data_IF_561924815002
#
_entry.id   IF_561924815002
#
_cell.length_a   1.000
_cell.length_b   1.000
_cell.length_c   1.000
_cell.angle_alpha   90.00
_cell.angle_beta   90.00
_cell.angle_gamma   90.00
#
_symmetry.space_group_name_H-M   'P 1'
#
loop_
_entity.id
_entity.type
_entity.pdbx_description
1 polymer ?
#
# COMPACT_ATOMS: atom_id res chain seq x y z
N UNK A 1 -8.40 11.29 -4.78
CA UNK A 1 -7.50 10.84 -3.26
C UNK A 1 -7.37 10.13 -2.44
N UNK A 2 -7.08 9.19 -2.89
CA UNK A 2 -7.02 7.98 -2.15
C UNK A 2 -5.38 7.54 -0.97
N UNK A 3 -5.90 7.47 0.38
CA UNK A 3 -5.26 7.64 1.14
C UNK A 3 -4.75 5.98 1.51
N UNK A 4 -3.54 5.27 1.21
CA UNK A 4 -3.58 3.94 1.68
C UNK A 4 -2.50 3.74 2.37
N UNK A 5 -2.84 3.57 3.54
CA UNK A 5 -1.77 2.72 4.81
C UNK A 5 -1.62 1.12 4.89
N UNK A 6 -0.44 0.86 4.40
CA UNK A 6 -0.15 -1.11 4.54
C UNK A 6 0.62 -1.06 6.08
N UNK A 7 0.40 -1.86 6.54
CA UNK A 7 1.52 -2.47 7.50
C UNK A 7 2.18 -3.46 6.92
N UNK A 8 3.16 -3.25 7.07
CA UNK A 8 4.53 -4.05 6.48
C UNK A 8 5.11 -4.77 8.00
N UNK A 9 5.57 -6.42 7.40
CA UNK A 9 6.35 -7.09 8.74
C UNK A 9 7.42 -6.50 9.08
N UNK A 10 8.33 -6.67 10.10
CA UNK A 10 8.85 -6.17 10.87
C UNK A 10 10.39 -7.04 10.71
N UNK A 11 11.30 -6.84 10.79
CA UNK A 11 12.16 -5.23 10.26
C UNK A 11 11.67 -4.83 9.06
N UNK A 12 11.05 -3.65 8.88
CA UNK A 12 10.87 -3.22 7.79
C UNK A 12 12.61 -2.76 6.97
N UNK A 13 12.22 -3.42 5.70
CA UNK A 13 13.25 -3.88 5.03
C UNK A 13 13.12 -2.87 3.80
N UNK A 14 14.00 -1.84 3.41
CA UNK A 14 13.77 -0.85 1.97
C UNK A 14 13.01 -1.74 0.85
N UNK A 15 13.68 -2.40 0.49
CA UNK A 15 13.44 -3.38 -0.17
C UNK A 15 11.47 -4.03 -0.31
N UNK A 16 11.58 -4.09 0.84
CA UNK A 16 9.72 -4.65 0.84
C UNK A 16 8.69 -2.98 0.56
N UNK A 17 9.68 -2.06 0.71
CA UNK A 17 8.75 -1.00 0.68
C UNK A 17 8.73 -0.59 -1.10
N UNK A 18 10.18 -0.77 -1.66
CA UNK A 18 10.41 -0.63 -3.29
C UNK A 18 9.47 -1.42 -3.70
N UNK A 19 9.60 -2.89 -3.42
CA UNK A 19 8.42 -3.43 -4.15
C UNK A 19 6.63 -3.64 -4.00
N UNK A 20 6.71 -3.01 -2.85
CA UNK A 20 5.05 -2.79 -2.64
C UNK A 20 4.59 -1.29 -3.51
N UNK A 21 5.80 -0.48 -3.55
CA UNK A 21 5.76 1.15 -4.28
C UNK A 21 5.56 0.21 -5.72
N UNK A 22 6.20 -0.42 -6.38
CA UNK A 22 6.09 -1.01 -7.71
C UNK A 22 4.97 -1.91 -8.24
N UNK A 23 4.20 -2.59 -6.86
CA UNK A 23 3.22 -3.15 -7.06
C UNK A 23 2.39 -2.32 -7.26
N UNK A 24 2.03 -1.47 -6.07
CA UNK A 24 0.84 -0.22 -6.27
C UNK A 24 0.64 0.31 -7.69
N UNK A 25 2.43 0.77 -8.32
CA UNK A 25 2.43 1.92 -9.23
C UNK A 25 2.19 1.07 -10.47
N UNK A 26 1.97 -0.66 -10.26
CA UNK A 26 1.55 -1.50 -12.04
C UNK A 26 0.06 -1.59 -11.65
N UNK A 27 -0.64 -0.84 -10.77
CA UNK A 27 -2.50 -0.96 -10.95
C UNK A 27 -2.50 0.43 -11.22
N UNK A 28 -1.54 1.70 -10.32
CA UNK A 28 -2.15 2.75 -11.02
C UNK A 28 -0.85 3.52 -10.75
N UNK A 29 -0.05 4.43 -11.72
CA UNK A 29 1.11 4.74 -11.78
C UNK A 29 1.20 6.45 -10.86
N UNK A 30 0.31 6.84 -10.64
CA UNK A 30 0.01 7.68 -9.76
C UNK A 30 0.12 7.83 -7.71
N UNK A 31 -0.10 6.19 -7.35
CA UNK A 31 0.31 5.95 -6.56
C UNK A 31 1.89 6.74 -5.99
N UNK A 32 2.33 7.49 -4.47
CA UNK A 32 3.32 8.21 -4.27
C UNK A 32 3.43 7.40 -2.56
N UNK A 33 4.49 6.94 -2.42
CA UNK A 33 4.62 7.07 -0.90
C UNK A 33 4.85 8.45 -0.04
N UNK A 34 4.34 8.61 0.71
CA UNK A 34 4.35 9.90 1.30
C UNK A 34 5.01 9.65 2.72
N UNK A 35 5.42 8.39 3.01
CA UNK A 35 5.82 8.10 4.20
C UNK A 35 5.72 6.98 4.97
N UNK A 36 6.83 6.13 5.88
CA UNK A 36 6.82 4.90 6.70
C UNK A 36 7.42 5.52 7.69
N UNK A 37 6.79 5.27 8.57
CA UNK A 37 6.69 4.51 10.16
C UNK A 37 7.24 3.53 10.47
N UNK A 38 8.89 3.47 10.66
CA UNK A 38 9.47 2.66 11.31
C UNK A 38 9.14 2.07 12.66
N UNK A 39 8.70 2.62 13.50
CA UNK A 39 8.35 2.32 15.17
C UNK A 39 6.72 1.52 14.46
N UNK A 40 5.86 1.53 13.69
CA UNK A 40 4.49 1.20 14.02
C UNK A 40 4.81 -0.06 12.57
N UNK A 41 5.86 0.28 11.47
CA UNK A 41 6.22 -0.70 10.72
C UNK A 41 5.06 -0.12 9.94
N UNK A 42 4.85 1.07 9.19
CA UNK A 42 3.90 1.22 8.20
C UNK A 42 3.97 2.05 7.19
N UNK A 43 3.56 2.11 6.19
CA UNK A 43 4.24 2.62 4.93
C UNK A 43 2.77 3.60 4.42
N UNK A 44 2.47 4.77 4.04
CA UNK A 44 1.25 5.57 3.61
C UNK A 44 1.42 6.04 1.81
N UNK A 45 0.67 5.35 1.96
CA UNK A 45 0.62 5.56 0.04
C UNK A 45 -0.33 7.07 -0.26
N UNK A 46 -0.08 8.01 -1.26
CA UNK A 46 -1.61 8.45 -2.02
C UNK A 46 -1.91 8.28 -3.08
N UNK A 47 -2.80 8.53 -3.78
CA UNK A 47 -2.80 8.25 -5.18
C UNK A 47 -3.82 9.74 -4.96
N UNK A 48 -3.86 10.60 -5.82
CA UNK A 48 -4.49 11.92 -6.06
C UNK A 48 -5.62 11.42 -7.22
N UNK A 49 -5.58 10.75 -8.04
CA UNK A 49 -6.63 10.76 -9.36
C UNK A 49 -7.48 9.61 -9.23
N UNK A 50 -6.99 8.74 -7.77
CA UNK A 50 -8.12 7.82 -7.64
C UNK A 50 -9.44 7.43 -7.79
N UNK A 51 -9.91 6.23 -9.41
CA UNK A 51 -11.67 6.63 -9.23
C UNK A 51 -12.02 5.31 -8.58
N UNK A 52 -13.01 5.12 -8.19
CA UNK A 52 -14.03 4.35 -7.26
C UNK A 52 -13.05 2.40 -7.59
N UNK A 53 -13.11 2.47 -9.64
CA UNK A 53 -12.48 1.29 -9.48
C UNK A 53 -11.35 1.06 -9.57
N UNK A 54 -10.27 1.97 -9.43
CA UNK A 54 -8.59 2.10 -9.11
C UNK A 54 -9.22 1.44 -7.81
N UNK A 55 -10.04 1.77 -6.76
CA UNK A 55 -10.46 1.44 -5.68
C UNK A 55 -10.70 0.14 -5.02
N UNK A 56 -11.40 -0.45 -5.91
CA UNK A 56 -11.80 -2.21 -6.14
C UNK A 56 -10.66 -2.94 -6.65
N UNK A 57 -9.50 -2.60 -7.25
CA UNK A 57 -8.67 -3.09 -8.08
C UNK A 57 -7.36 -2.87 -6.88
N UNK A 58 -6.84 -2.09 -6.25
CA UNK A 58 -5.90 -2.13 -5.00
C UNK A 58 -6.37 -2.55 -4.12
N UNK A 59 -7.62 -2.56 -3.57
CA UNK A 59 -8.31 -3.92 -2.90
C UNK A 59 -8.11 -5.33 -2.79
N UNK A 60 -8.46 -5.51 -4.21
CA UNK A 60 -8.34 -6.73 -4.38
C UNK A 60 -6.56 -7.50 -4.70
N UNK A 61 -6.13 -6.44 -5.04
CA UNK A 61 -4.58 -7.08 -5.09
C UNK A 61 -3.83 -6.87 -3.72
N UNK A 62 -3.90 -5.60 -3.26
CA UNK A 62 -3.99 -5.59 -1.22
C UNK A 62 -4.39 -7.18 -0.86
N UNK A 63 -5.81 -7.51 -1.06
CA UNK A 63 -6.03 -8.49 -0.36
C UNK A 63 -5.25 -9.96 -1.28
N UNK A 64 -4.72 -9.69 -2.05
CA UNK A 64 -3.84 -11.33 -2.50
C UNK A 64 -2.68 -11.35 -1.63
N UNK A 65 -2.00 -9.59 -1.43
CA UNK A 65 -1.09 -9.88 -0.87
C UNK A 65 -0.80 -10.37 0.68
N UNK A 66 -2.50 -10.02 1.32
CA UNK A 66 -2.18 -10.85 2.73
C UNK A 66 -2.51 -11.83 2.55
N UNK A 67 -2.91 -12.72 1.74
CA UNK A 67 -3.28 -14.36 1.38
C UNK A 67 -2.27 -14.93 1.10
N UNK A 68 -0.67 -14.22 0.41
CA UNK A 68 0.84 -14.81 -0.04
C UNK A 68 1.22 -15.46 1.57
N UNK A 69 1.74 -17.35 1.19
CA UNK A 69 2.69 -17.50 2.27
C UNK A 69 3.46 -16.29 3.31
N UNK A 70 4.48 -15.38 2.39
CA UNK A 70 5.12 -15.06 2.74
C UNK A 70 4.67 -13.48 2.25
N UNK A 71 3.83 -13.13 3.96
CA UNK A 71 2.81 -11.85 3.19
C UNK A 71 3.90 -10.64 3.35
N UNK A 72 3.60 -9.72 1.90
CA UNK A 72 4.61 -8.66 2.06
C UNK A 72 3.83 -7.27 3.13
N UNK A 73 2.63 -7.55 3.21
CA UNK A 73 1.75 -6.63 4.04
C UNK A 73 1.28 -7.14 5.17
N UNK A 74 0.95 -7.00 6.60
CA UNK A 74 0.45 -7.64 7.84
C UNK A 74 -0.82 -6.98 7.70
N UNK A 75 -1.19 -5.82 7.70
CA UNK A 75 -2.62 -5.24 7.46
C UNK A 75 -2.65 -3.76 6.38
N UNK A 76 -3.75 -3.34 5.98
CA UNK A 76 -3.96 -2.09 5.20
C UNK A 76 -5.14 -1.56 6.09
N UNK A 77 -5.52 -0.28 5.70
CA UNK A 77 -6.21 0.79 6.20
C UNK A 77 -6.13 1.91 4.65
N UNK A 78 -7.25 1.86 4.07
CA UNK A 78 -7.53 2.74 2.69
C UNK A 78 -8.83 4.22 4.14
N UNK A 79 -8.23 5.47 3.61
CA UNK A 79 -8.95 6.31 3.81
C UNK A 79 -8.88 7.40 3.17
N UNK A 80 -10.16 8.06 3.10
CA UNK A 80 -10.86 8.88 1.89
C UNK A 80 -11.02 9.97 2.49
N UNK A 81 -10.27 10.72 3.64
CA UNK A 81 -10.69 12.02 4.40
C UNK A 81 -9.18 12.78 4.71
N UNK A 82 -9.37 13.62 4.52
CA UNK A 82 -8.44 14.77 4.95
C UNK A 82 -9.20 16.16 4.54
#
# INVERSE_FOLDING_TARGET
>A
MLHLKLTVPKPINESVIETLTAHLKAIDEDFQLTSVDQRFAEAFYDCPDSSEAEFDAVRADIQQLLKDPDPLIRGYSIDHWW
#
